data_IF_839313725882
#
_entry.id   IF_839313725882
#
_cell.length_a   1.000
_cell.length_b   1.000
_cell.length_c   1.000
_cell.angle_alpha   90.00
_cell.angle_beta   90.00
_cell.angle_gamma   90.00
#
_symmetry.space_group_name_H-M   'P 1'
#
loop_
_entity.id
_entity.type
_entity.pdbx_description
1 polymer ?
#
# COMPACT_ATOMS: atom_id res chain seq x y z
N UNK A 1 21.66 7.81 6.53
CA UNK A 1 21.87 8.94 6.82
C UNK A 1 20.88 8.77 8.14
N UNK A 2 21.74 8.89 9.59
CA UNK A 2 21.70 8.54 10.59
C UNK A 2 20.33 9.07 11.29
N UNK A 3 19.35 8.53 12.34
CA UNK A 3 18.51 8.72 12.66
C UNK A 3 19.42 10.36 13.54
N UNK A 4 20.41 10.77 13.73
CA UNK A 4 20.55 12.08 14.92
C UNK A 4 20.41 13.47 13.66
N UNK A 5 20.56 13.62 12.15
CA UNK A 5 20.47 14.37 11.37
C UNK A 5 19.05 14.62 11.53
N UNK A 6 17.67 13.79 11.56
CA UNK A 6 16.55 14.29 11.66
C UNK A 6 16.36 14.92 12.60
N UNK A 7 16.58 15.00 13.50
CA UNK A 7 16.11 15.80 15.04
C UNK A 7 15.85 17.28 14.69
N UNK A 8 17.32 18.22 14.29
CA UNK A 8 17.59 19.20 14.38
C UNK A 8 17.13 20.35 13.33
N UNK A 9 15.73 19.91 12.62
CA UNK A 9 14.95 21.01 11.87
C UNK A 9 13.34 20.15 11.80
N UNK A 10 12.58 20.53 12.50
CA UNK A 10 11.44 19.99 12.85
C UNK A 10 10.74 20.80 11.02
N UNK A 11 10.72 20.35 10.33
CA UNK A 11 9.75 20.47 9.06
C UNK A 11 8.51 21.07 9.15
N UNK A 12 8.18 22.34 8.73
CA UNK A 12 6.91 22.94 8.66
C UNK A 12 5.91 22.26 7.65
N UNK A 13 5.27 21.31 8.00
CA UNK A 13 4.46 20.66 6.90
C UNK A 13 4.35 19.10 7.47
N UNK A 14 3.66 18.13 6.13
CA UNK A 14 3.57 17.12 5.71
C UNK A 14 4.97 16.36 5.40
N UNK A 15 5.43 15.29 6.41
CA UNK A 15 7.17 14.80 6.16
C UNK A 15 6.38 13.10 6.19
N UNK A 16 6.92 12.55 4.84
CA UNK A 16 6.54 11.29 4.59
C UNK A 16 8.33 10.55 4.74
N UNK A 17 8.35 9.72 5.55
CA UNK A 17 9.39 9.37 6.07
C UNK A 17 9.49 7.99 6.19
N UNK A 18 9.93 7.23 5.16
CA UNK A 18 9.90 5.70 5.01
C UNK A 18 11.34 5.18 5.44
N UNK A 19 11.17 3.87 6.28
CA UNK A 19 12.50 3.23 6.90
C UNK A 19 12.55 1.69 6.55
N UNK A 20 12.97 1.42 5.24
CA UNK A 20 12.52 -0.07 5.03
C UNK A 20 14.61 -1.10 5.84
N UNK A 21 14.08 -1.55 6.45
CA UNK A 21 15.20 -2.22 7.04
C UNK A 21 15.12 -3.65 6.03
N UNK A 22 14.42 -4.04 5.02
CA UNK A 22 14.52 -5.28 3.96
C UNK A 22 14.37 -4.28 2.61
N UNK A 23 15.24 -4.49 2.04
CA UNK A 23 15.17 -3.87 0.60
C UNK A 23 13.97 -4.97 -0.04
N UNK A 24 12.56 -4.19 0.02
CA UNK A 24 11.24 -4.49 -0.94
C UNK A 24 11.56 -5.22 -2.15
N UNK A 25 12.53 -4.48 -2.75
CA UNK A 25 12.33 -5.01 -4.30
C UNK A 25 13.12 -5.71 -4.89
N UNK A 26 14.59 -5.95 -3.74
CA UNK A 26 14.86 -7.61 -3.50
C UNK A 26 14.14 -8.69 -3.49
N UNK A 27 13.54 -8.72 -2.59
CA UNK A 27 12.02 -9.93 -2.15
C UNK A 27 11.32 -9.68 -3.52
N UNK A 28 10.60 -8.72 -4.14
CA UNK A 28 10.20 -8.99 -5.29
C UNK A 28 10.56 -9.36 -6.21
N UNK A 29 11.54 -8.99 -6.73
CA UNK A 29 12.53 -9.48 -7.90
C UNK A 29 12.54 -11.23 -7.81
N UNK A 30 13.02 -11.51 -6.54
CA UNK A 30 12.88 -13.54 -6.11
C UNK A 30 12.04 -14.47 -6.87
N UNK A 31 10.35 -13.70 -7.23
CA UNK A 31 9.34 -14.09 -7.51
C UNK A 31 8.85 -13.51 -9.07
N UNK A 32 10.09 -12.48 -9.78
CA UNK A 32 9.97 -12.71 -11.05
C UNK A 32 11.01 -12.96 -11.68
N UNK A 33 11.29 -12.77 -13.18
CA UNK A 33 12.21 -12.97 -13.98
C UNK A 33 13.22 -11.53 -13.58
N UNK A 34 14.43 -12.11 -13.60
CA UNK A 34 15.67 -11.43 -12.84
C UNK A 34 16.10 -10.03 -13.43
N UNK A 35 16.12 -10.41 -15.04
CA UNK A 35 16.50 -9.70 -16.01
C UNK A 35 14.88 -8.62 -16.74
N UNK A 36 14.08 -9.19 -16.51
CA UNK A 36 12.62 -8.23 -16.55
C UNK A 36 12.63 -7.45 -14.96
N UNK A 37 12.92 -7.28 -14.14
CA UNK A 37 12.75 -6.74 -12.88
C UNK A 37 13.73 -5.45 -13.06
N UNK A 38 15.00 -6.24 -13.18
CA UNK A 38 16.37 -5.53 -13.53
C UNK A 38 15.61 -3.98 -14.11
N UNK A 39 15.18 -4.62 -15.56
CA UNK A 39 15.31 -3.71 -16.14
C UNK A 39 14.28 -2.56 -15.73
N UNK A 40 12.87 -3.34 -15.21
CA UNK A 40 11.68 -2.45 -14.52
C UNK A 40 12.58 -1.30 -13.75
N UNK A 41 13.39 -1.35 -13.03
CA UNK A 41 14.24 -0.58 -12.02
C UNK A 41 15.08 0.54 -12.37
N UNK A 42 15.61 -0.57 -14.02
CA UNK A 42 16.33 0.92 -14.41
C UNK A 42 15.34 1.78 -15.12
N UNK A 43 14.69 1.44 -15.48
CA UNK A 43 13.34 2.62 -16.62
C UNK A 43 12.78 3.16 -15.00
N UNK A 44 12.52 2.91 -14.47
CA UNK A 44 11.89 3.70 -12.84
C UNK A 44 12.83 4.58 -12.69
N UNK A 45 14.12 4.40 -12.19
CA UNK A 45 15.05 4.96 -11.55
C UNK A 45 15.09 6.10 -12.69
N UNK A 46 15.68 5.86 -13.45
CA UNK A 46 16.13 7.21 -14.85
C UNK A 46 14.60 7.80 -15.28
N UNK A 47 13.62 7.11 -15.30
CA UNK A 47 12.23 8.36 -15.32
C UNK A 47 11.82 9.25 -14.36
N UNK A 48 12.34 8.83 -13.57
CA UNK A 48 12.48 9.22 -11.68
C UNK A 48 13.17 10.90 -11.92
N UNK A 49 14.28 10.51 -12.45
CA UNK A 49 15.62 11.58 -12.59
C UNK A 49 15.50 12.58 -13.96
N UNK A 50 14.26 12.23 -14.94
CA UNK A 50 14.06 12.81 -15.61
C UNK A 50 15.15 12.28 -17.14
N UNK A 51 15.75 11.20 -17.07
CA UNK A 51 16.61 10.91 -17.55
C UNK A 51 16.06 9.93 -19.09
N UNK A 52 15.32 9.14 -18.86
CA UNK A 52 14.55 8.47 -19.88
C UNK A 52 13.17 8.38 -19.38
N UNK A 53 12.08 8.74 -20.82
CA UNK A 53 10.51 8.92 -20.39
C UNK A 53 10.40 7.45 -21.32
N UNK A 54 9.41 6.88 -20.88
CA UNK A 54 9.25 5.70 -21.77
C UNK A 54 7.89 5.95 -22.21
N UNK A 55 7.42 5.66 -23.85
CA UNK A 55 6.69 5.66 -24.66
C UNK A 55 4.99 5.42 -23.97
N UNK A 56 5.05 4.52 -22.51
CA UNK A 56 4.02 4.18 -22.32
C UNK A 56 4.47 3.95 -20.40
N UNK A 57 3.57 4.48 -19.44
CA UNK A 57 3.38 4.72 -18.43
C UNK A 57 3.95 3.35 -17.83
N UNK A 58 5.08 3.20 -16.72
CA UNK A 58 5.53 1.82 -16.23
C UNK A 58 4.55 1.14 -15.22
N UNK A 59 4.19 2.37 -14.48
CA UNK A 59 3.06 2.32 -13.59
C UNK A 59 2.13 2.56 -13.69
N UNK A 60 0.43 2.47 -13.34
CA UNK A 60 -0.48 2.54 -13.19
C UNK A 60 -1.51 2.79 -12.04
N UNK A 61 -2.08 4.22 -11.83
CA UNK A 61 -3.03 3.66 -10.32
C UNK A 61 -4.49 3.40 -10.66
N UNK A 62 -5.17 2.54 -10.20
CA UNK A 62 -6.39 2.03 -10.43
C UNK A 62 -7.24 2.41 -9.29
N UNK A 63 -8.04 3.25 -9.04
CA UNK A 63 -9.03 3.53 -8.20
C UNK A 63 -10.20 2.50 -8.32
N UNK A 64 -10.25 1.44 -7.70
CA UNK A 64 -11.10 0.10 -7.95
C UNK A 64 -12.62 0.29 -7.20
N UNK A 65 -12.83 1.01 -6.48
CA UNK A 65 -13.83 1.78 -6.35
C UNK A 65 -13.68 3.09 -5.20
N UNK A 66 -15.12 4.00 -4.62
CA UNK A 66 -14.97 4.85 -4.40
C UNK A 66 -15.51 5.14 -3.12
N UNK A 67 -15.13 4.07 -1.90
CA UNK A 67 -15.90 4.42 -0.74
C UNK A 67 -14.81 3.73 0.20
N UNK A 68 -14.79 4.37 1.56
CA UNK A 68 -13.63 4.28 2.40
C UNK A 68 -14.70 4.07 3.99
N UNK A 69 -14.29 3.15 4.48
CA UNK A 69 -14.94 2.72 6.22
C UNK A 69 -14.37 3.73 7.32
N UNK A 70 -13.22 4.78 6.65
CA UNK A 70 -12.55 5.48 7.68
C UNK A 70 -13.46 7.02 7.11
N UNK A 71 -12.87 7.95 8.22
CA UNK A 71 -13.37 9.01 7.99
C UNK A 71 -12.00 10.37 8.55
N UNK A 72 -10.77 9.81 8.36
CA UNK A 72 -9.44 10.80 8.09
C UNK A 72 -9.79 11.87 7.98
N UNK A 73 -9.32 12.94 9.48
CA UNK A 73 -9.37 14.41 8.79
C UNK A 73 -8.65 14.97 7.59
N UNK A 74 -7.42 14.32 7.27
CA UNK A 74 -6.58 14.47 6.35
C UNK A 74 -6.60 14.28 5.02
N UNK A 75 -7.51 13.47 4.81
CA UNK A 75 -7.84 12.47 3.48
C UNK A 75 -9.16 13.58 3.10
N UNK A 76 -8.64 14.13 1.54
CA UNK A 76 -9.23 14.16 1.06
C UNK A 76 -10.46 13.87 0.59
N UNK A 77 -11.05 12.75 0.49
CA UNK A 77 -12.04 11.83 0.45
C UNK A 77 -13.01 11.95 1.40
N UNK A 78 -12.55 11.99 2.59
CA UNK A 78 -13.14 12.50 3.50
C UNK A 78 -14.18 13.88 4.04
N UNK A 79 -12.70 14.83 3.56
CA UNK A 79 -13.56 15.80 3.57
C UNK A 79 -14.71 16.08 2.26
N UNK A 80 -14.49 15.82 1.08
CA UNK A 80 -15.13 15.87 -0.28
C UNK A 80 -16.86 15.04 0.27
N UNK A 81 -16.62 13.88 0.87
CA UNK A 81 -17.95 13.37 1.17
C UNK A 81 -18.40 13.55 2.38
N UNK A 82 -18.13 14.40 3.31
CA UNK A 82 -19.00 14.78 4.44
C UNK A 82 -20.35 15.12 4.56
N UNK A 83 -20.86 15.14 2.83
CA UNK A 83 -22.54 15.29 2.41
C UNK A 83 -22.71 13.83 2.10
N UNK A 84 -22.87 12.87 2.30
CA UNK A 84 -23.02 10.99 2.41
C UNK A 84 -23.45 11.03 0.43
N UNK A 85 -22.63 12.12 -0.29
CA UNK A 85 -22.95 12.11 -1.97
C UNK A 85 -22.05 11.04 -2.43
N UNK A 86 -21.58 10.07 -2.27
CA UNK A 86 -20.69 9.11 -2.49
C UNK A 86 -21.39 8.36 -3.21
N UNK A 87 -21.73 8.08 -4.33
CA UNK A 87 -22.17 6.84 -5.10
C UNK A 87 -20.81 6.05 -4.61
N UNK A 88 -21.29 4.45 -4.57
CA UNK A 88 -20.10 3.55 -4.70
C UNK A 88 -20.08 3.59 -5.88
N UNK A 89 -19.51 3.81 -6.62
CA UNK A 89 -18.75 3.49 -8.45
C UNK A 89 -17.57 2.47 -8.14
N UNK A 90 -17.96 1.38 -9.15
CA UNK A 90 -17.00 0.26 -8.84
C UNK A 90 -16.65 0.65 -10.50
N UNK A 91 -14.73 0.14 -10.08
CA UNK A 91 -14.18 0.49 -11.52
C UNK A 91 -14.64 -1.11 -12.16
N UNK A 92 -15.10 -0.71 -13.83
CA UNK A 92 -15.24 -2.34 -14.58
C UNK A 92 -14.14 -2.94 -14.84
N UNK A 93 -14.55 -4.74 -14.79
CA UNK A 93 -13.87 -5.18 -14.52
C UNK A 93 -12.87 -5.77 -15.96
N UNK A 94 -13.86 -5.68 -16.83
CA UNK A 94 -13.72 -6.57 -18.07
C UNK A 94 -12.45 -4.56 -18.95
N UNK A 95 -13.45 -3.58 -18.76
CA UNK A 95 -12.50 -2.66 -18.60
C UNK A 95 -10.87 -2.63 -17.85
N UNK A 96 -10.83 -3.21 -16.69
CA UNK A 96 -9.28 -3.36 -15.88
C UNK A 96 -8.24 -4.49 -16.93
N UNK A 97 -9.46 -5.34 -17.60
CA UNK A 97 -8.30 -6.22 -18.24
C UNK A 97 -7.86 -5.70 -19.42
N UNK A 98 -8.62 -4.94 -20.31
CA UNK A 98 -8.33 -4.32 -21.89
C UNK A 98 -6.81 -3.38 -21.41
N UNK A 99 -7.21 -2.84 -20.34
CA UNK A 99 -6.09 -1.69 -19.54
C UNK A 99 -5.20 -2.74 -19.52
N UNK A 100 -4.61 -3.36 -18.96
CA UNK A 100 -3.82 -4.40 -18.63
C UNK A 100 -3.38 -5.08 -19.49
N UNK A 101 -4.57 -5.60 -20.58
CA UNK A 101 -3.65 -6.75 -21.60
C UNK A 101 -3.08 -5.62 -22.53
N UNK A 102 -3.79 -4.26 -22.81
CA UNK A 102 -2.23 -3.37 -23.69
C UNK A 102 -1.87 -2.93 -22.85
N UNK A 103 -1.55 -2.61 -21.76
CA UNK A 103 -0.46 -1.89 -20.87
C UNK A 103 0.91 -2.54 -20.84
N UNK A 104 0.63 -4.11 -20.79
CA UNK A 104 1.68 -5.05 -20.73
C UNK A 104 2.10 -4.98 -22.55
N UNK A 105 1.57 -4.94 -23.04
CA UNK A 105 2.18 -4.67 -24.43
C UNK A 105 2.99 -3.67 -24.73
N UNK A 106 2.95 -2.53 -23.95
CA UNK A 106 3.58 -1.10 -24.35
C UNK A 106 4.20 -0.93 -22.97
N UNK A 107 4.78 -1.79 -22.72
CA UNK A 107 5.64 -1.60 -21.29
C UNK A 107 5.20 -1.82 -19.47
N UNK A 108 3.73 -1.80 -19.51
CA UNK A 108 3.28 -1.82 -18.21
C UNK A 108 4.07 -2.52 -17.33
N UNK A 109 4.57 -2.23 -16.10
CA UNK A 109 5.15 -3.19 -14.43
C UNK A 109 4.83 -3.61 -13.82
N UNK A 110 4.46 -2.01 -13.25
CA UNK A 110 3.74 -1.83 -12.04
C UNK A 110 1.89 -1.41 -12.07
N UNK A 111 0.95 -2.10 -10.90
CA UNK A 111 -0.16 -1.38 -10.83
C UNK A 111 0.13 -1.12 -9.31
N UNK A 112 -0.61 -0.13 -8.63
CA UNK A 112 -1.14 0.68 -7.91
C UNK A 112 -2.84 0.37 -7.81
N UNK A 113 -3.33 -0.53 -6.78
CA UNK A 113 -5.06 -0.70 -6.84
C UNK A 113 -5.77 -0.05 -6.23
N UNK A 114 -5.34 1.41 -5.89
CA UNK A 114 -6.09 2.51 -4.77
C UNK A 114 -5.21 3.86 -4.79
N UNK A 115 -5.88 4.65 -4.63
CA UNK A 115 -4.99 6.15 -4.74
C UNK A 115 -5.87 6.75 -3.04
N UNK A 116 -6.82 6.73 -3.03
CA UNK A 116 -8.04 7.56 -1.89
C UNK A 116 -8.59 6.98 -1.08
N UNK A 117 -9.20 5.69 -1.72
CA UNK A 117 -10.31 4.73 -1.31
C UNK A 117 -9.62 3.71 0.12
N UNK A 118 -10.63 2.84 0.71
CA UNK A 118 -9.74 1.22 1.24
C UNK A 118 -10.37 0.34 0.43
N UNK A 119 -9.47 -0.53 -0.32
CA UNK A 119 -9.69 -1.02 -1.73
C UNK A 119 -10.58 -2.95 -0.96
N UNK A 120 -10.07 -3.29 0.43
CA UNK A 120 -10.64 -4.09 0.76
C UNK A 120 -12.25 -3.90 0.72
N UNK A 121 -12.68 -2.82 0.69
CA UNK A 121 -14.62 -2.89 0.80
C UNK A 121 -14.52 -3.57 -0.42
N UNK A 122 -14.20 -3.67 -1.04
CA UNK A 122 -14.17 -4.39 -3.22
C UNK A 122 -14.25 -6.04 -2.48
N UNK A 123 -15.89 -6.43 -2.67
CA UNK A 123 -15.31 -7.64 -2.79
C UNK A 123 -14.94 -9.10 -3.82
N UNK A 124 -14.59 -8.38 -4.81
CA UNK A 124 -14.10 -8.77 -5.57
C UNK A 124 -12.44 -8.89 -6.23
N UNK A 125 -11.99 -7.88 -5.37
CA UNK A 125 -10.54 -7.02 -5.56
C UNK A 125 -9.45 -8.51 -6.31
N UNK A 126 -9.61 -9.29 -5.19
CA UNK A 126 -8.75 -10.55 -5.43
C UNK A 126 -8.91 -11.22 -7.03
N UNK A 127 -9.74 -10.91 -7.69
CA UNK A 127 -9.80 -11.23 -8.93
C UNK A 127 -9.20 -9.84 -9.74
N UNK A 128 -8.96 -9.02 -9.61
CA UNK A 128 -8.32 -8.28 -10.23
C UNK A 128 -6.65 -8.17 -10.30
N UNK A 129 -6.38 -8.41 -8.67
CA UNK A 129 -4.80 -8.33 -8.38
C UNK A 129 -4.41 -10.16 -9.24
N UNK A 130 -5.46 -11.12 -8.93
CA UNK A 130 -4.78 -12.34 -9.89
C UNK A 130 -4.78 -12.43 -11.66
N UNK A 131 -5.46 -11.60 -11.94
CA UNK A 131 -5.41 -11.43 -13.25
C UNK A 131 -4.57 -10.48 -13.76
N UNK A 132 -3.99 -9.52 -13.28
CA UNK A 132 -2.74 -8.58 -13.17
C UNK A 132 -1.84 -9.37 -13.31
N UNK A 133 -1.81 -10.46 -11.80
CA UNK A 133 -0.53 -11.27 -11.83
C UNK A 133 -0.31 -12.12 -12.69
N UNK A 134 -1.53 -13.14 -13.86
CA UNK A 134 -1.51 -13.63 -14.06
C UNK A 134 -0.86 -13.33 -16.13
N UNK A 135 -1.42 -12.15 -16.05
CA UNK A 135 -1.05 -11.50 -17.32
C UNK A 135 0.37 -10.54 -17.20
N UNK A 136 1.21 -10.69 -16.42
CA UNK A 136 2.81 -10.70 -16.30
C UNK A 136 3.21 -9.17 -15.45
N UNK A 137 2.09 -8.59 -14.64
CA UNK A 137 2.62 -7.71 -13.94
C UNK A 137 3.87 -7.66 -12.75
N UNK A 138 4.30 -7.34 -12.82
CA UNK A 138 5.99 -7.70 -12.04
C UNK A 138 5.72 -7.44 -10.28
N UNK A 139 5.15 -5.93 -10.12
CA UNK A 139 4.90 -5.31 -9.18
C UNK A 139 3.25 -5.21 -8.72
N UNK A 140 2.39 -6.01 -7.91
CA UNK A 140 0.83 -5.01 -7.46
C UNK A 140 1.21 -4.63 -5.99
N UNK A 141 0.45 -3.33 -6.00
CA UNK A 141 0.53 -3.14 -4.59
C UNK A 141 -0.81 -2.35 -4.51
N UNK A 142 -1.79 -2.59 -3.02
CA UNK A 142 -2.16 -1.23 -2.61
C UNK A 142 -2.42 -0.42 -1.17
N UNK A 143 -2.51 0.10 -0.88
CA UNK A 143 -2.59 1.22 0.83
C UNK A 143 -4.14 0.69 1.47
N UNK A 144 -3.99 0.00 2.59
CA UNK A 144 -5.12 -0.67 3.12
C UNK A 144 -5.29 0.39 4.52
N UNK A 145 -6.35 0.59 5.00
CA UNK A 145 -6.70 1.07 6.72
C UNK A 145 -6.24 -0.10 7.66
N UNK A 146 -6.28 -1.30 7.03
CA UNK A 146 -6.22 -2.38 7.91
C UNK A 146 -6.75 -3.12 8.58
N UNK A 147 -8.10 -2.16 8.84
CA UNK A 147 -9.23 -2.81 9.19
C UNK A 147 -10.28 -4.14 9.01
N UNK A 148 -9.93 -4.49 7.49
CA UNK A 148 -10.41 -5.08 7.27
C UNK A 148 -9.85 -6.69 6.49
N UNK A 149 -8.54 -6.89 6.91
CA UNK A 149 -7.85 -7.62 6.60
C UNK A 149 -8.19 -8.42 8.20
N UNK A 150 -9.14 -9.59 7.70
CA UNK A 150 -9.63 -10.70 8.84
C UNK A 150 -8.95 -12.16 8.20
N UNK A 151 -9.26 -12.94 8.88
CA UNK A 151 -8.19 -14.44 8.35
C UNK A 151 -8.43 -14.48 6.78
N UNK A 152 -9.72 -14.50 6.69
CA UNK A 152 -9.95 -15.22 5.12
C UNK A 152 -9.53 -14.03 4.39
N UNK A 153 -9.64 -12.54 4.53
CA UNK A 153 -9.18 -12.01 3.62
C UNK A 153 -7.31 -12.06 3.49
N UNK A 154 -6.87 -12.02 4.68
CA UNK A 154 -5.52 -12.54 5.07
C UNK A 154 -5.08 -13.70 3.80
N UNK A 155 -5.53 -14.96 3.91
CA UNK A 155 -5.32 -16.03 3.21
C UNK A 155 -5.64 -15.14 1.82
N UNK A 156 -6.55 -14.72 1.26
CA UNK A 156 -7.20 -14.78 0.05
C UNK A 156 -5.78 -13.77 -0.69
N UNK A 157 -5.20 -12.83 -0.31
CA UNK A 157 -4.24 -11.86 -0.19
C UNK A 157 -3.02 -12.63 -0.71
N UNK A 158 -2.84 -13.56 0.14
CA UNK A 158 -1.39 -14.00 -0.06
C UNK A 158 -1.25 -15.29 -1.01
N UNK A 159 -2.38 -16.00 -1.14
CA UNK A 159 -2.50 -16.64 -2.98
C UNK A 159 -3.05 -15.48 -3.70
N UNK A 160 -3.39 -14.49 -3.99
CA UNK A 160 -4.21 -13.41 -5.33
C UNK A 160 -2.71 -13.14 -6.16
N UNK A 161 -1.61 -13.17 -5.47
CA UNK A 161 -0.23 -12.60 -6.12
C UNK A 161 0.28 -11.35 -6.18
N UNK A 162 -0.14 -10.84 -5.12
CA UNK A 162 -0.15 -9.44 -4.33
C UNK A 162 1.33 -9.48 -4.49
N UNK A 163 1.91 -8.20 -4.13
CA UNK A 163 3.31 -8.53 -4.11
C UNK A 163 4.05 -7.23 -2.49
N UNK A 164 2.97 -6.23 -2.72
CA UNK A 164 3.54 -5.54 -1.59
C UNK A 164 1.58 -5.19 -0.59
N UNK A 165 1.69 -4.69 0.52
CA UNK A 165 0.49 -4.61 0.85
C UNK A 165 1.22 -3.24 2.13
N UNK A 166 1.08 -2.21 1.99
CA UNK A 166 0.77 -1.24 2.47
C UNK A 166 -0.18 -0.68 3.88
N UNK A 167 0.08 -0.49 5.06
CA UNK A 167 -0.89 -0.29 5.97
C UNK A 167 -0.42 1.13 6.51
N UNK A 168 -1.27 1.93 6.50
CA UNK A 168 -1.56 3.34 6.69
C UNK A 168 -1.91 3.32 8.36
N UNK A 169 -1.28 3.35 9.42
CA UNK A 169 -1.33 3.69 10.79
C UNK A 169 -1.91 4.81 11.55
N UNK A 170 -0.33 5.68 10.73
CA UNK A 170 0.35 7.22 11.69
C UNK A 170 0.27 7.62 12.89
N UNK A 171 -0.03 6.21 14.25
CA UNK A 171 -0.20 6.86 14.94
C UNK A 171 0.58 5.90 16.06
N UNK A 172 1.18 5.48 17.11
CA UNK A 172 1.64 4.53 18.26
C UNK A 172 0.74 4.83 18.94
N UNK A 173 -0.24 5.50 19.54
CA UNK A 173 -0.93 5.56 20.58
C UNK A 173 -2.63 5.36 20.30
N UNK A 174 -3.31 4.80 20.74
CA UNK A 174 -4.71 4.90 20.82
C UNK A 174 -5.69 6.58 20.68
N UNK A 175 -5.23 7.14 21.55
CA UNK A 175 -5.36 8.47 21.47
C UNK A 175 -5.11 9.27 20.15
N UNK A 176 -4.13 9.16 19.87
CA UNK A 176 -3.25 9.62 18.62
C UNK A 176 -4.11 9.42 17.10
N UNK A 177 -4.18 7.86 17.43
CA UNK A 177 -4.86 6.86 16.10
C UNK A 177 -6.56 7.62 15.87
N UNK A 178 -7.07 7.68 17.09
CA UNK A 178 -8.46 7.91 17.24
C UNK A 178 -8.85 9.36 16.51
N UNK A 179 -7.72 10.57 17.11
CA UNK A 179 -7.37 11.92 16.35
C UNK A 179 -7.52 11.88 15.10
N UNK A 180 -6.61 11.29 14.27
CA UNK A 180 -5.96 11.17 13.11
C UNK A 180 -6.69 9.72 11.90
N UNK A 181 -7.50 9.00 12.56
CA UNK A 181 -7.76 7.99 11.75
C UNK A 181 -9.37 7.80 11.89
N UNK A 182 -10.46 8.48 12.88
CA UNK A 182 -11.41 8.69 13.00
C UNK A 182 -12.25 7.30 12.34
N UNK A 183 -12.47 6.24 13.51
CA UNK A 183 -12.70 4.65 12.76
C UNK A 183 -13.59 4.38 14.26
N UNK A 184 -14.55 3.44 13.67
CA UNK A 184 -14.82 2.13 14.67
C UNK A 184 -13.78 1.37 15.41
N UNK A 185 -13.06 0.98 14.88
CA UNK A 185 -11.67 -0.12 14.56
C UNK A 185 -10.54 0.52 15.52
N UNK A 186 -10.40 -0.23 16.78
CA UNK A 186 -9.03 0.40 17.92
C UNK A 186 -7.74 0.33 17.00
N UNK A 187 -6.58 0.92 17.50
CA UNK A 187 -5.41 0.78 17.04
C UNK A 187 -4.73 -0.56 17.59
N UNK A 188 -5.74 -1.09 18.32
CA UNK A 188 -5.17 -2.53 18.78
C UNK A 188 -5.34 -3.35 17.50
N UNK A 189 -6.85 -3.49 17.33
CA UNK A 189 -7.41 -4.26 16.35
C UNK A 189 -6.62 -4.41 14.81
N UNK A 190 -6.07 -3.01 14.83
CA UNK A 190 -5.31 -3.14 13.58
C UNK A 190 -3.84 -3.35 13.46
N UNK A 191 -3.50 -3.37 14.93
CA UNK A 191 -2.12 -4.31 15.41
C UNK A 191 -2.35 -5.63 15.06
N UNK A 192 -3.17 -6.26 15.57
CA UNK A 192 -3.77 -7.78 15.76
C UNK A 192 -3.83 -8.02 14.69
N UNK A 193 -4.68 -7.39 13.10
CA UNK A 193 -4.64 -7.68 12.42
C UNK A 193 -3.36 -7.54 11.23
N UNK A 194 -2.25 -6.78 11.65
CA UNK A 194 -1.02 -6.96 10.60
C UNK A 194 -0.41 -8.07 11.13
N UNK A 195 -0.12 -8.16 12.64
CA UNK A 195 0.78 -9.10 13.05
C UNK A 195 -0.04 -10.57 12.52
N UNK A 196 -0.83 -10.67 12.44
CA UNK A 196 -1.52 -12.28 12.17
C UNK A 196 -1.37 -12.22 10.91
N UNK A 197 -1.78 -11.00 10.05
CA UNK A 197 -1.30 -11.21 8.66
C UNK A 197 0.36 -11.54 8.04
N UNK A 198 1.40 -11.10 9.14
CA UNK A 198 2.51 -11.56 8.69
C UNK A 198 2.93 -12.96 9.37
N UNK A 199 2.56 -13.30 9.91
CA UNK A 199 2.37 -14.65 11.05
C UNK A 199 1.60 -15.81 9.77
N UNK A 200 0.57 -15.46 9.44
CA UNK A 200 0.44 -16.42 8.67
C UNK A 200 0.55 -16.49 6.77
N UNK A 201 1.68 -15.56 6.65
CA UNK A 201 2.07 -15.36 5.72
C UNK A 201 3.44 -16.22 5.97
N UNK A 202 4.20 -15.79 6.85
CA UNK A 202 5.36 -16.42 6.83
C UNK A 202 5.15 -18.02 8.02
N UNK A 203 4.04 -18.39 8.66
CA UNK A 203 4.49 -19.64 9.35
C UNK A 203 3.21 -20.56 8.26
N UNK A 204 2.74 -20.55 7.72
CA UNK A 204 1.63 -21.28 6.99
C UNK A 204 1.78 -21.39 5.79
N UNK A 205 2.29 -20.09 4.85
CA UNK A 205 2.11 -20.44 3.31
C UNK A 205 3.59 -20.25 3.57
N UNK A 206 4.51 -19.78 4.24
CA UNK A 206 5.98 -19.99 4.29
C UNK A 206 6.76 -19.10 2.71
N UNK A 207 6.08 -17.37 2.78
CA UNK A 207 6.17 -17.23 1.83
C UNK A 207 7.04 -15.51 2.21
N UNK A 208 7.35 -15.28 1.33
CA UNK A 208 8.34 -13.42 1.68
C UNK A 208 7.27 -12.30 1.28
N UNK A 209 6.14 -13.07 0.11
CA UNK A 209 5.09 -11.96 -0.59
C UNK A 209 4.05 -12.51 0.28
N UNK A 210 2.72 -11.41 0.50
CA UNK A 210 2.95 -10.10 0.07
C UNK A 210 4.13 -9.25 0.55
N UNK A 211 5.01 -8.15 0.47
CA UNK A 211 5.84 -8.07 1.72
C UNK A 211 5.09 -7.14 2.45
N UNK A 212 4.97 -6.48 3.55
CA UNK A 212 4.38 -5.80 4.86
C UNK A 212 4.70 -4.47 4.83
N UNK A 213 4.29 -3.27 4.22
CA UNK A 213 5.06 -2.16 5.19
C UNK A 213 4.03 -1.01 5.80
N UNK A 214 4.29 -0.96 7.26
CA UNK A 214 3.50 0.08 8.02
C UNK A 214 3.90 1.71 7.49
N UNK A 215 3.05 2.20 7.05
CA UNK A 215 3.31 3.91 7.07
C UNK A 215 2.76 4.67 7.95
N UNK A 216 3.82 5.17 8.28
CA UNK A 216 3.41 6.61 9.25
C UNK A 216 3.94 8.11 8.12
N UNK A 217 2.96 8.67 7.94
CA UNK A 217 2.88 9.48 7.83
C UNK A 217 3.01 10.90 8.85
N UNK A 218 3.98 11.84 9.06
CA UNK A 218 4.29 12.73 10.46
C UNK A 218 3.31 14.12 10.03
N UNK A 219 2.99 14.38 11.21
CA UNK A 219 1.88 15.02 11.36
C UNK A 219 2.79 16.23 12.74
N UNK A 220 1.68 17.39 12.39
CA UNK A 220 1.61 17.90 14.35
C UNK A 220 1.37 17.27 15.23
N UNK A 221 -0.07 16.19 15.22
CA UNK A 221 -0.58 15.58 16.00
C UNK A 221 -0.09 14.45 16.34
N UNK A 222 1.42 13.58 15.80
CA UNK A 222 1.81 12.62 16.07
C UNK A 222 3.43 12.37 16.19
N UNK A 223 3.65 14.01 15.66
CA UNK A 223 5.08 13.91 14.91
C UNK A 223 6.21 12.94 16.59
N UNK A 224 5.52 12.82 17.70
CA UNK A 224 6.52 12.98 18.98
C UNK A 224 6.62 11.09 19.46
N UNK A 225 5.91 10.27 18.11
CA UNK A 225 4.92 8.76 18.81
C UNK A 225 5.99 8.29 17.31
N UNK A 226 6.92 9.41 16.51
CA UNK A 226 7.48 8.07 15.81
C UNK A 226 8.29 7.21 16.03
N UNK A 227 9.14 7.61 17.14
CA UNK A 227 10.45 7.05 17.91
C UNK A 227 9.91 5.59 18.28
N UNK A 228 8.64 6.13 19.36
CA UNK A 228 7.90 4.66 19.82
C UNK A 228 7.36 3.86 18.84
N UNK A 229 6.83 4.98 17.24
CA UNK A 229 6.10 3.48 16.47
C UNK A 229 7.56 2.70 15.74
N UNK A 230 8.74 3.52 15.62
CA UNK A 230 9.41 2.50 14.72
C UNK A 230 9.94 1.22 15.88
N UNK A 231 10.50 1.37 16.94
CA UNK A 231 10.77 0.58 17.80
C UNK A 231 9.88 -0.59 18.00
N UNK A 232 8.09 0.23 18.06
CA UNK A 232 7.21 -1.15 17.89
C UNK A 232 7.54 -2.05 16.85
N UNK A 233 7.79 -1.28 15.07
CA UNK A 233 7.52 -2.22 14.21
C UNK A 233 8.75 -3.08 13.94
N UNK A 234 9.80 -2.32 14.17
CA UNK A 234 11.25 -3.01 13.85
C UNK A 234 11.71 -3.85 14.22
N UNK A 235 10.85 -4.60 15.13
CA UNK A 235 11.80 -6.25 15.14
C UNK A 235 9.95 -7.22 14.85
N UNK A 236 9.35 -6.70 13.51
CA UNK A 236 8.16 -7.55 13.70
C UNK A 236 7.99 -7.97 11.83
#
# INVERSE_FOLDING_TARGET
MSLDTMHKNKPKGVVTTTIDKKDVYSIVKKYNDPDEFDEYRRLWNKSYELGEVPDFPIQLDFELNYACNFRCPMCTWSVENTKGSGRETWFDYEVFKEVIDEGIKRGLKVIRMNYINEPLIRPDIMKFISYARNAGILDIYFSTNGSLLTERITESLIKSGLTRLQVSIDAHTEETYNTIRKSSYTLETIKNNINRFIKTRDEVYNSELPTVRVNFVRTEENADELEDFIEYWEDR
#
